data_IF_210794743019
#
_entry.id   IF_210794743019
#
_cell.length_a   1.000
_cell.length_b   1.000
_cell.length_c   1.000
_cell.angle_alpha   90.00
_cell.angle_beta   90.00
_cell.angle_gamma   90.00
#
_symmetry.space_group_name_H-M   'P 1'
#
loop_
_entity.id
_entity.type
_entity.pdbx_description
1 polymer ?
#
# COMPACT_ATOMS: atom_id res chain seq x y z
N UNK A 1 14.78 -12.72 29.51
CA UNK A 1 14.47 -14.00 30.94
C UNK A 1 13.33 -14.12 29.90
N UNK A 2 12.93 -15.49 30.07
CA UNK A 2 11.41 -15.74 29.67
C UNK A 2 10.11 -15.99 30.80
N UNK A 3 9.34 -15.43 30.53
CA UNK A 3 7.94 -15.36 31.18
C UNK A 3 7.18 -16.30 30.74
N UNK A 4 7.21 -17.79 30.68
CA UNK A 4 5.93 -18.32 30.19
C UNK A 4 4.66 -18.31 31.10
N UNK A 5 3.74 -17.62 30.23
CA UNK A 5 2.38 -17.52 30.63
C UNK A 5 1.65 -18.97 30.18
N UNK A 6 0.89 -19.34 31.57
CA UNK A 6 0.11 -20.78 31.68
C UNK A 6 -1.00 -21.00 30.70
N UNK A 7 -1.54 -22.41 30.44
CA UNK A 7 -2.23 -22.76 29.59
C UNK A 7 -3.73 -22.45 29.69
N UNK A 8 -4.01 -22.20 30.91
CA UNK A 8 -5.43 -21.34 31.32
C UNK A 8 -5.80 -20.21 30.63
N UNK A 9 -4.90 -18.87 30.25
CA UNK A 9 -5.20 -18.29 29.56
C UNK A 9 -5.29 -17.65 28.08
N UNK A 10 -4.61 -19.20 27.41
CA UNK A 10 -5.01 -18.72 26.30
C UNK A 10 -6.42 -19.70 25.32
N UNK A 11 -6.95 -20.40 26.07
CA UNK A 11 -8.26 -21.03 25.83
C UNK A 11 -9.52 -20.13 26.48
N UNK A 12 -9.49 -19.10 27.14
CA UNK A 12 -10.19 -18.37 26.77
C UNK A 12 -10.67 -16.92 25.99
N UNK A 13 -9.58 -16.98 25.40
CA UNK A 13 -9.10 -15.63 24.28
C UNK A 13 -9.79 -16.32 22.91
N UNK A 14 -9.25 -17.52 22.70
CA UNK A 14 -9.19 -18.45 21.53
C UNK A 14 -10.94 -18.85 21.11
N UNK A 15 -11.65 -18.96 22.80
CA UNK A 15 -13.21 -18.98 22.30
C UNK A 15 -14.18 -17.92 21.58
N UNK A 16 -13.54 -16.71 22.06
CA UNK A 16 -14.36 -15.49 21.99
C UNK A 16 -14.44 -15.04 20.19
N UNK A 17 -13.42 -15.43 19.81
CA UNK A 17 -13.28 -14.91 18.42
C UNK A 17 -14.01 -16.34 17.79
N UNK A 18 -13.82 -17.33 18.19
CA UNK A 18 -14.59 -18.16 16.62
C UNK A 18 -15.94 -18.37 17.14
N UNK A 19 -16.75 -17.38 18.39
CA UNK A 19 -17.94 -17.01 18.46
C UNK A 19 -18.44 -16.35 17.83
N UNK A 20 -17.91 -14.90 17.55
CA UNK A 20 -18.24 -14.03 16.46
C UNK A 20 -18.20 -14.10 15.56
N UNK A 21 -17.25 -14.98 14.82
CA UNK A 21 -17.58 -15.86 13.70
C UNK A 21 -18.86 -16.77 12.96
N UNK A 22 -19.60 -17.13 14.19
CA UNK A 22 -20.50 -18.32 14.14
C UNK A 22 -21.81 -17.62 14.05
N UNK A 23 -21.86 -16.24 14.11
CA UNK A 23 -23.08 -15.36 14.03
C UNK A 23 -23.53 -15.00 12.82
N UNK A 24 -22.83 -14.96 11.46
CA UNK A 24 -22.71 -14.81 10.59
C UNK A 24 -23.81 -16.01 9.66
N UNK A 25 -24.09 -16.76 10.27
CA UNK A 25 -24.90 -18.05 9.14
C UNK A 25 -25.79 -18.78 9.98
N UNK A 26 -27.07 -18.94 10.23
CA UNK A 26 -28.05 -19.87 10.97
C UNK A 26 -28.73 -19.14 11.79
N UNK A 27 -29.80 -18.87 12.29
CA UNK A 27 -30.47 -18.16 13.34
C UNK A 27 -30.74 -19.09 14.45
N UNK A 28 -30.36 -20.99 14.18
CA UNK A 28 -30.58 -21.95 15.00
C UNK A 28 -29.87 -22.35 15.84
N UNK A 29 -28.89 -22.21 16.05
CA UNK A 29 -27.48 -21.86 17.20
C UNK A 29 -28.06 -21.78 18.18
N UNK A 30 -28.54 -22.46 19.08
CA UNK A 30 -28.76 -22.52 20.85
C UNK A 30 -26.98 -21.86 21.17
N UNK A 31 -27.19 -21.02 21.44
CA UNK A 31 -26.10 -20.51 21.88
C UNK A 31 -25.87 -20.93 24.01
N UNK A 32 -24.97 -20.91 24.45
CA UNK A 32 -24.95 -21.75 25.93
C UNK A 32 -24.83 -20.47 26.96
N UNK A 33 -26.26 -20.17 28.03
CA UNK A 33 -26.61 -19.17 28.43
C UNK A 33 -24.98 -19.09 29.78
N UNK A 34 -24.12 -19.40 29.42
CA UNK A 34 -23.23 -19.55 30.50
C UNK A 34 -22.31 -18.53 29.68
N UNK A 35 -21.40 -18.60 28.28
CA UNK A 35 -20.66 -18.16 27.92
C UNK A 35 -21.09 -16.53 27.38
N UNK A 36 -22.41 -16.30 27.40
CA UNK A 36 -22.36 -14.92 27.36
C UNK A 36 -22.43 -14.09 28.66
N UNK A 37 -22.96 -14.60 29.73
CA UNK A 37 -23.04 -13.82 31.17
C UNK A 37 -21.09 -12.94 31.01
N UNK A 38 -20.28 -14.19 30.69
CA UNK A 38 -18.92 -14.01 30.69
C UNK A 38 -18.35 -12.73 29.76
N UNK A 39 -18.95 -12.70 28.17
CA UNK A 39 -18.48 -11.76 27.74
C UNK A 39 -19.26 -10.46 27.99
N UNK A 40 -20.37 -10.72 28.54
CA UNK A 40 -20.97 -8.82 29.05
C UNK A 40 -20.41 -8.20 30.24
N UNK A 41 -20.35 -9.13 30.93
CA UNK A 41 -19.50 -8.78 32.39
C UNK A 41 -17.71 -8.06 31.81
N UNK A 42 -17.21 -9.03 31.02
CA UNK A 42 -16.28 -8.42 30.12
C UNK A 42 -16.38 -7.41 29.72
N UNK A 43 -17.24 -6.94 29.00
CA UNK A 43 -17.31 -5.56 27.98
C UNK A 43 -17.58 -4.76 29.11
N UNK A 44 -18.54 -4.97 30.34
CA UNK A 44 -19.31 -3.77 31.29
C UNK A 44 -17.64 -3.69 32.22
N UNK A 45 -16.77 -3.84 32.70
CA UNK A 45 -15.68 -4.41 33.63
C UNK A 45 -14.52 -3.30 32.39
N UNK A 46 -14.38 -3.46 31.38
CA UNK A 46 -13.56 -2.87 30.19
C UNK A 46 -14.26 -1.73 30.02
N UNK A 47 -15.53 -0.98 30.20
CA UNK A 47 -16.12 0.34 29.74
C UNK A 47 -15.57 0.79 30.56
N UNK A 48 -15.84 -0.08 32.10
CA UNK A 48 -16.02 1.02 33.57
C UNK A 48 -14.50 1.22 34.08
N UNK A 49 -13.52 0.51 33.44
CA UNK A 49 -12.05 1.19 33.60
C UNK A 49 -12.00 2.02 32.35
N UNK A 50 -12.02 1.81 31.18
CA UNK A 50 -12.15 3.31 30.43
C UNK A 50 -12.40 4.54 30.26
N UNK A 51 -13.82 4.63 31.11
CA UNK A 51 -14.45 5.80 31.37
C UNK A 51 -13.55 6.17 32.49
N UNK A 52 -13.51 5.35 33.57
CA UNK A 52 -12.42 6.09 34.41
C UNK A 52 -10.60 6.32 34.40
N UNK A 53 -10.20 6.20 33.68
CA UNK A 53 -9.15 5.96 32.70
C UNK A 53 -9.43 7.59 31.88
N UNK A 54 -10.26 7.94 31.34
CA UNK A 54 -10.71 9.39 30.98
C UNK A 54 -10.50 10.15 31.42
N UNK A 55 -11.37 9.96 32.85
CA UNK A 55 -11.58 10.72 33.83
C UNK A 55 -10.25 11.50 34.41
N UNK A 56 -9.33 10.24 34.58
CA UNK A 56 -8.36 10.33 35.05
C UNK A 56 -7.41 10.85 34.67
N UNK A 57 -7.25 11.01 33.15
CA UNK A 57 -6.50 11.63 32.06
C UNK A 57 -7.25 13.10 32.23
N UNK A 58 -8.00 13.63 32.71
CA UNK A 58 -9.11 14.93 32.12
C UNK A 58 -9.72 14.77 30.77
N UNK A 59 -9.91 13.98 30.33
CA UNK A 59 -10.49 13.54 29.20
C UNK A 59 -11.75 13.79 28.82
N UNK A 60 -13.03 14.44 28.31
CA UNK A 60 -14.00 14.81 28.62
C UNK A 60 -14.61 14.22 27.24
N UNK A 61 -15.42 13.00 27.28
CA UNK A 61 -16.18 12.84 26.16
C UNK A 61 -17.81 13.02 26.20
N UNK A 62 -18.51 13.78 25.07
CA UNK A 62 -19.91 13.75 25.06
C UNK A 62 -20.74 12.98 25.67
N UNK A 63 -21.79 12.72 26.70
CA UNK A 63 -22.57 11.84 27.07
C UNK A 63 -23.65 11.25 26.22
N UNK A 64 -23.51 12.37 24.78
CA UNK A 64 -24.41 11.32 24.05
C UNK A 64 -23.71 10.85 23.04
N UNK A 65 -21.94 10.80 23.02
CA UNK A 65 -21.58 10.16 22.11
C UNK A 65 -21.64 8.86 22.70
N UNK A 66 -21.36 8.67 24.16
CA UNK A 66 -21.14 7.47 24.70
C UNK A 66 -22.50 6.97 25.45
N UNK A 67 -23.56 7.76 25.07
CA UNK A 67 -25.00 6.89 25.25
C UNK A 67 -25.09 6.39 23.98
N UNK A 68 -24.53 6.56 23.03
CA UNK A 68 -24.68 6.11 21.11
C UNK A 68 -23.84 4.67 21.24
N UNK A 69 -22.83 4.42 21.58
CA UNK A 69 -22.21 3.76 21.91
C UNK A 69 -22.64 2.52 22.73
N UNK A 70 -23.13 2.97 24.02
CA UNK A 70 -23.96 2.04 24.96
C UNK A 70 -25.30 1.56 24.78
N UNK A 71 -26.10 2.23 23.50
CA UNK A 71 -27.19 2.45 23.12
C UNK A 71 -28.00 0.96 22.05
N UNK A 72 -26.33 0.46 21.46
CA UNK A 72 -26.35 -0.97 20.38
C UNK A 72 -25.55 -1.68 21.51
N UNK A 73 -25.92 -2.57 21.34
CA UNK A 73 -24.68 -4.09 21.85
C UNK A 73 -24.08 -4.23 21.43
N UNK A 74 -24.03 -4.66 20.13
CA UNK A 74 -23.30 -5.03 19.13
C UNK A 74 -21.53 -3.68 19.04
N UNK A 75 -21.80 -2.77 18.69
CA UNK A 75 -21.27 -1.19 18.58
C UNK A 75 -20.56 -1.02 19.99
N UNK A 76 -21.46 -1.39 21.35
CA UNK A 76 -20.39 -1.24 22.37
C UNK A 76 -19.50 -2.85 22.57
N UNK A 77 -20.07 -4.02 22.62
CA UNK A 77 -19.06 -5.07 22.32
C UNK A 77 -17.49 -4.92 21.97
N UNK A 78 -17.99 -4.18 20.26
CA UNK A 78 -17.07 -4.03 19.37
C UNK A 78 -15.83 -3.29 19.70
N UNK A 79 -16.76 -1.86 20.55
CA UNK A 79 -15.30 -0.70 21.27
C UNK A 79 -14.90 -1.09 22.49
N UNK A 80 -15.60 -1.70 23.32
CA UNK A 80 -14.85 -2.17 24.70
C UNK A 80 -14.49 -3.85 24.95
N UNK A 81 -14.86 -4.40 23.72
CA UNK A 81 -14.64 -6.08 23.92
C UNK A 81 -13.38 -6.56 22.83
N UNK A 82 -13.18 -6.04 21.95
CA UNK A 82 -12.00 -5.91 21.08
C UNK A 82 -10.50 -6.05 21.30
N UNK A 83 -10.11 -5.65 22.57
CA UNK A 83 -8.97 -5.11 22.96
C UNK A 83 -8.71 -5.23 24.50
N UNK A 84 -7.87 -5.72 24.79
CA UNK A 84 -7.28 -5.63 26.25
C UNK A 84 -7.41 -4.14 27.29
N UNK A 85 -6.87 -3.10 26.35
CA UNK A 85 -7.13 -1.91 26.87
C UNK A 85 -8.03 -1.12 25.52
N UNK A 86 -9.39 -0.86 25.55
CA UNK A 86 -10.34 -0.02 24.77
C UNK A 86 -10.32 1.38 24.64
N UNK A 87 -9.29 2.03 25.62
CA UNK A 87 -9.25 3.57 25.53
C UNK A 87 -8.94 4.06 23.97
N UNK A 88 -7.62 3.65 23.74
CA UNK A 88 -7.32 4.09 22.20
C UNK A 88 -8.25 3.78 20.72
N UNK A 89 -9.20 2.53 21.32
CA UNK A 89 -10.24 2.57 20.19
C UNK A 89 -11.18 3.87 20.31
N UNK A 90 -11.78 4.05 21.46
CA UNK A 90 -13.17 5.15 22.26
C UNK A 90 -12.45 5.88 21.39
N UNK A 91 -11.25 6.51 21.86
CA UNK A 91 -10.71 7.96 21.44
C UNK A 91 -10.61 7.95 20.06
N UNK A 92 -9.88 7.25 19.08
CA UNK A 92 -10.02 7.03 18.01
C UNK A 92 -11.60 7.43 17.14
N UNK A 93 -12.40 6.59 17.59
CA UNK A 93 -13.85 6.68 17.29
C UNK A 93 -14.06 8.03 17.35
N UNK A 94 -14.20 8.39 18.84
CA UNK A 94 -14.11 10.22 18.89
C UNK A 94 -13.38 10.54 17.90
N UNK A 95 -12.54 10.94 17.81
CA UNK A 95 -11.70 11.59 16.62
C UNK A 95 -11.70 11.30 15.56
N UNK A 96 -12.80 10.18 15.11
CA UNK A 96 -13.09 10.41 13.49
C UNK A 96 -13.81 11.08 13.54
N UNK A 97 -15.23 11.01 14.50
CA UNK A 97 -16.08 12.25 14.78
C UNK A 97 -16.28 13.61 14.27
N UNK A 98 -15.49 13.92 15.24
CA UNK A 98 -14.64 15.34 15.17
C UNK A 98 -14.02 15.67 13.70
N UNK A 99 -13.35 14.72 13.01
CA UNK A 99 -13.09 15.54 11.70
C UNK A 99 -14.28 14.67 10.81
N UNK A 100 -14.86 14.50 10.66
CA UNK A 100 -15.86 13.55 9.40
C UNK A 100 -17.05 13.88 10.14
N UNK A 101 -17.65 14.53 11.28
CA UNK A 101 -19.01 14.71 11.91
C UNK A 101 -19.49 13.48 11.97
N UNK A 102 -20.76 13.93 13.07
CA UNK A 102 -21.60 13.24 13.39
C UNK A 102 -22.42 12.28 12.89
N UNK A 103 -23.19 12.80 11.56
CA UNK A 103 -23.64 11.87 10.69
C UNK A 103 -22.75 10.77 9.93
N UNK A 104 -21.67 11.22 9.03
CA UNK A 104 -20.79 10.34 8.74
C UNK A 104 -20.19 9.13 9.59
N UNK A 105 -19.94 9.24 10.83
CA UNK A 105 -19.10 8.42 11.62
C UNK A 105 -20.41 7.85 12.30
N UNK A 106 -21.55 8.47 12.98
CA UNK A 106 -22.90 7.07 13.85
C UNK A 106 -23.62 7.21 13.22
N UNK A 107 -24.14 7.35 11.57
CA UNK A 107 -25.50 6.93 11.10
C UNK A 107 -24.75 6.31 9.54
N UNK A 108 -24.02 6.77 8.63
CA UNK A 108 -23.55 6.71 7.36
C UNK A 108 -22.74 5.52 7.52
N UNK A 109 -21.48 5.37 8.40
CA UNK A 109 -20.64 4.70 7.99
C UNK A 109 -19.62 4.25 9.19
N UNK A 110 -20.75 3.81 10.31
CA UNK A 110 -20.24 3.18 11.51
C UNK A 110 -19.21 2.19 11.89
N UNK A 111 -19.86 1.60 10.92
CA UNK A 111 -18.69 -0.22 10.91
C UNK A 111 -17.29 0.23 10.35
N UNK A 112 -16.98 1.20 9.34
CA UNK A 112 -16.02 1.25 8.42
C UNK A 112 -15.82 2.40 9.69
N UNK A 113 -16.09 3.53 10.47
CA UNK A 113 -15.40 4.00 11.42
C UNK A 113 -14.80 3.05 12.58
N UNK A 114 -15.68 2.35 13.41
CA UNK A 114 -15.40 0.73 14.13
C UNK A 114 -13.76 0.10 13.43
N UNK A 115 -14.03 -0.01 12.36
CA UNK A 115 -12.88 -0.61 11.72
C UNK A 115 -11.61 0.56 11.66
N UNK A 116 -11.63 1.38 11.64
CA UNK A 116 -10.44 2.25 11.60
C UNK A 116 -9.95 2.63 12.67
N UNK A 117 -10.85 2.45 13.78
CA UNK A 117 -10.73 2.81 14.82
C UNK A 117 -9.74 1.78 15.84
N UNK A 118 -10.16 0.50 15.31
CA UNK A 118 -9.75 -0.48 15.77
C UNK A 118 -8.18 -0.74 15.22
N UNK A 119 -7.96 -0.78 13.67
CA UNK A 119 -6.70 -0.72 13.17
C UNK A 119 -5.58 0.28 13.66
N UNK A 120 -6.14 1.46 13.60
CA UNK A 120 -4.88 2.72 14.14
C UNK A 120 -5.22 2.71 15.98
N UNK A 121 -5.71 1.77 16.64
CA UNK A 121 -5.32 1.44 17.73
C UNK A 121 -4.16 0.56 18.24
N UNK A 122 -4.19 -0.44 17.37
CA UNK A 122 -2.53 -1.28 16.97
C UNK A 122 -1.66 -0.90 15.84
N UNK A 123 -1.97 0.47 15.19
CA UNK A 123 -0.82 0.98 14.75
C UNK A 123 0.19 2.09 15.61
N UNK A 124 1.82 2.34 15.03
CA UNK A 124 2.13 3.56 15.52
C UNK A 124 1.81 4.76 14.86
N UNK A 125 1.67 5.43 15.74
CA UNK A 125 1.59 7.10 15.57
C UNK A 125 2.29 7.72 14.55
N UNK A 126 3.61 7.65 14.09
CA UNK A 126 4.47 7.70 12.99
C UNK A 126 3.89 7.66 11.59
N UNK A 127 3.79 8.97 11.09
CA UNK A 127 3.40 9.12 9.72
C UNK A 127 4.04 8.37 8.83
N UNK A 128 4.71 7.40 9.25
CA UNK A 128 5.73 6.61 8.44
C UNK A 128 4.81 5.77 7.36
N UNK A 129 5.18 5.39 5.94
CA UNK A 129 4.55 4.33 5.06
C UNK A 129 5.38 3.19 5.19
N UNK A 130 4.73 1.97 5.63
CA UNK A 130 5.50 0.97 5.76
C UNK A 130 6.22 0.42 4.42
N UNK A 131 7.67 0.34 4.44
CA UNK A 131 8.62 -0.05 3.44
C UNK A 131 7.89 -1.07 1.78
N UNK A 132 7.74 -2.39 2.74
CA UNK A 132 7.77 -3.08 1.50
C UNK A 132 6.92 -4.63 1.71
N UNK A 133 6.03 -4.81 2.94
CA UNK A 133 5.02 -5.68 3.49
C UNK A 133 3.71 -5.05 4.03
N UNK A 134 2.88 -5.64 3.90
CA UNK A 134 1.20 -5.03 4.53
C UNK A 134 1.35 -5.46 6.22
N UNK A 135 1.24 -4.33 6.55
CA UNK A 135 0.95 -4.81 8.10
C UNK A 135 2.32 -4.22 9.03
N UNK A 136 3.73 -3.83 8.53
CA UNK A 136 4.46 -3.19 8.78
C UNK A 136 3.91 -1.76 9.62
N UNK A 137 2.84 -1.56 10.20
CA UNK A 137 2.69 -0.56 10.73
C UNK A 137 3.43 0.32 11.79
N UNK A 138 4.68 -0.35 12.16
CA UNK A 138 4.88 -0.49 13.19
C UNK A 138 4.10 -0.73 14.81
N UNK A 139 4.44 -0.64 16.11
CA UNK A 139 3.90 -0.85 17.36
C UNK A 139 3.11 0.14 17.84
N UNK A 140 1.89 0.27 18.41
CA UNK A 140 1.32 1.74 19.08
C UNK A 140 2.38 1.90 19.99
N UNK A 141 2.85 3.07 20.23
CA UNK A 141 3.31 3.56 21.08
C UNK A 141 2.40 4.60 22.49
N UNK A 142 2.99 5.20 23.39
CA UNK A 142 2.04 5.75 24.39
C UNK A 142 0.84 6.67 24.14
N UNK A 143 1.37 7.25 22.71
CA UNK A 143 0.56 8.49 22.47
C UNK A 143 -0.98 8.14 22.35
N UNK A 144 -2.59 8.75 22.46
CA UNK A 144 -3.46 8.47 22.30
C UNK A 144 -4.21 9.09 21.25
N UNK A 145 -5.28 9.07 20.47
CA UNK A 145 -6.14 9.48 19.80
C UNK A 145 -6.68 10.97 20.07
N UNK A 146 -6.26 12.24 19.34
CA UNK A 146 -6.17 13.27 19.88
C UNK A 146 -7.74 13.65 19.66
N UNK A 147 -9.05 14.11 20.96
CA UNK A 147 -10.15 14.36 20.90
C UNK A 147 -10.37 15.83 20.83
N UNK A 148 -9.11 16.73 21.16
CA UNK A 148 -9.55 18.38 20.99
C UNK A 148 -10.55 18.33 20.30
N UNK A 149 -11.27 19.85 20.13
CA UNK A 149 -11.87 19.99 19.34
C UNK A 149 -11.27 20.80 18.34
N UNK A 150 -11.56 20.82 16.88
CA UNK A 150 -11.04 21.43 15.94
C UNK A 150 -12.06 21.29 14.26
N UNK A 151 -11.34 22.14 13.36
CA UNK A 151 -12.52 21.90 12.08
C UNK A 151 -12.60 20.70 11.57
N UNK A 152 -13.61 20.57 10.97
CA UNK A 152 -13.69 18.86 9.93
C UNK A 152 -12.63 19.31 9.30
N UNK A 153 -12.54 18.08 8.75
CA UNK A 153 -11.11 17.34 8.04
C UNK A 153 -11.99 18.18 6.56
N UNK A 154 -10.46 18.77 5.57
CA UNK A 154 -11.01 18.65 4.18
C UNK A 154 -9.92 17.68 3.86
N UNK A 155 -10.13 16.61 2.70
CA UNK A 155 -9.42 15.92 2.26
C UNK A 155 -8.84 16.62 1.23
N UNK A 156 -7.44 16.19 1.20
CA UNK A 156 -6.47 16.68 0.53
C UNK A 156 -5.32 15.75 -0.07
N UNK A 157 -5.33 15.91 -1.49
CA UNK A 157 -4.35 14.27 -1.55
C UNK A 157 -2.99 15.07 -1.98
N UNK A 158 -1.87 15.27 -2.03
CA UNK A 158 -0.84 16.11 -2.00
C UNK A 158 -0.09 15.82 -3.15
N UNK A 159 0.03 17.02 -4.05
CA UNK A 159 0.71 16.37 -5.64
C UNK A 159 1.90 15.95 -5.38
N UNK A 160 2.93 16.25 -6.86
CA UNK A 160 4.25 15.39 -7.20
C UNK A 160 5.01 16.76 -5.91
N UNK A 161 5.80 15.86 -5.39
CA UNK A 161 7.20 16.40 -3.94
C UNK A 161 7.74 17.13 -4.58
N UNK A 162 8.29 16.59 -6.03
CA UNK A 162 9.85 17.02 -6.71
C UNK A 162 9.88 18.46 -7.33
N UNK A 163 11.36 19.16 -6.40
CA UNK A 163 11.27 20.61 -6.64
C UNK A 163 13.09 20.42 -7.66
N UNK A 164 12.82 20.11 -9.02
CA UNK A 164 13.72 19.81 -9.80
C UNK A 164 14.46 21.39 -9.77
N UNK A 165 16.13 20.40 -9.40
CA UNK A 165 17.17 21.74 -9.02
C UNK A 165 17.49 22.38 -10.65
N UNK A 166 18.05 23.67 -11.12
CA UNK A 166 18.51 23.83 -12.44
C UNK A 166 20.09 23.69 -11.89
N UNK A 167 20.55 22.45 -13.04
CA UNK A 167 21.85 21.99 -12.25
C UNK A 167 22.76 22.59 -13.46
N UNK A 168 22.60 23.83 -14.24
CA UNK A 168 23.05 24.10 -15.33
C UNK A 168 23.25 25.89 -14.70
N UNK A 169 23.06 25.98 -14.23
CA UNK A 169 22.66 27.19 -13.64
C UNK A 169 23.91 28.12 -13.16
N UNK A 170 24.58 28.68 -13.99
CA UNK A 170 26.10 29.63 -14.07
C UNK A 170 26.16 30.41 -12.51
N UNK A 171 25.35 30.60 -11.95
CA UNK A 171 25.16 31.48 -10.55
C UNK A 171 25.50 30.53 -9.60
N UNK A 172 25.88 29.26 -9.96
CA UNK A 172 26.30 28.02 -8.43
C UNK A 172 27.72 27.45 -8.75
N UNK A 173 27.99 27.11 -7.92
CA UNK A 173 29.06 25.70 -7.84
C UNK A 173 28.41 25.01 -8.09
N UNK A 174 28.87 24.31 -8.83
CA UNK A 174 28.30 22.55 -9.28
C UNK A 174 28.99 21.64 -9.06
N UNK A 175 28.54 20.61 -7.91
CA UNK A 175 28.55 19.58 -7.21
C UNK A 175 28.75 18.44 -8.43
N UNK A 176 28.87 17.08 -7.94
CA UNK A 176 29.34 16.09 -8.68
C UNK A 176 27.66 15.49 -9.13
N UNK A 177 26.45 15.66 -8.27
CA UNK A 177 25.49 15.38 -8.76
C UNK A 177 24.85 16.23 -9.83
N UNK A 178 25.18 17.61 -9.66
CA UNK A 178 24.68 18.58 -10.81
C UNK A 178 25.52 18.04 -12.23
N UNK A 179 26.62 17.59 -12.09
CA UNK A 179 27.72 17.00 -13.40
C UNK A 179 26.69 15.32 -14.03
N UNK A 180 26.71 14.59 -12.49
CA UNK A 180 26.05 13.21 -13.08
C UNK A 180 24.80 13.87 -14.11
N UNK A 181 23.77 14.89 -13.45
CA UNK A 181 22.18 14.88 -14.12
C UNK A 181 22.60 15.78 -15.88
N UNK A 182 23.22 16.96 -15.27
CA UNK A 182 23.93 17.30 -16.80
C UNK A 182 24.50 16.70 -18.06
N UNK A 183 25.57 15.69 -17.36
CA UNK A 183 26.00 14.15 -18.25
C UNK A 183 25.13 13.60 -19.26
N UNK A 184 23.49 13.26 -18.39
CA UNK A 184 22.69 12.85 -18.63
C UNK A 184 21.43 13.01 -19.22
N UNK A 185 21.37 14.08 -19.36
CA UNK A 185 20.46 15.83 -19.83
C UNK A 185 20.86 16.21 -20.87
N UNK A 186 22.23 16.34 -20.97
CA UNK A 186 22.60 16.63 -22.16
C UNK A 186 23.06 15.73 -23.40
N UNK A 187 23.13 14.77 -22.68
CA UNK A 187 23.61 13.38 -23.61
C UNK A 187 21.96 13.51 -24.74
N UNK A 188 23.21 13.02 -25.95
CA UNK A 188 21.88 12.83 -27.14
C UNK A 188 20.53 11.98 -26.92
N UNK A 189 19.80 12.28 -27.85
CA UNK A 189 19.13 10.90 -27.35
C UNK A 189 19.46 9.51 -28.10
N UNK A 190 18.86 8.21 -27.53
CA UNK A 190 19.61 6.97 -27.83
C UNK A 190 18.24 6.50 -28.10
N UNK A 191 18.32 5.65 -28.83
CA UNK A 191 17.89 4.44 -29.58
C UNK A 191 16.99 3.43 -28.49
N UNK A 192 16.15 2.94 -28.10
CA UNK A 192 15.34 1.99 -27.17
C UNK A 192 14.70 0.93 -27.52
N UNK A 193 14.64 0.02 -27.65
CA UNK A 193 13.62 -1.02 -27.55
C UNK A 193 12.29 -0.67 -26.87
N UNK A 194 10.84 -0.39 -27.23
CA UNK A 194 9.98 -0.47 -25.95
C UNK A 194 8.55 -1.39 -26.69
N UNK A 195 8.23 -1.89 -25.65
CA UNK A 195 6.59 -3.06 -25.97
C UNK A 195 5.52 -1.75 -26.41
N UNK A 196 4.70 -1.79 -27.11
CA UNK A 196 3.91 -0.96 -27.31
C UNK A 196 2.38 -1.76 -27.69
N UNK A 197 1.24 -1.72 -26.88
CA UNK A 197 -0.18 -2.00 -27.41
C UNK A 197 -0.40 -1.48 -28.40
N UNK A 198 -0.73 -2.00 -29.85
CA UNK A 198 -1.76 -1.36 -30.99
C UNK A 198 -2.58 -2.60 -31.28
N UNK A 199 -3.48 -1.74 -31.45
CA UNK A 199 -4.98 -2.27 -32.41
C UNK A 199 -4.38 -2.88 -33.69
N UNK A 200 -4.61 -3.90 -33.82
CA UNK A 200 -4.68 -4.32 -35.25
C UNK A 200 -5.07 -3.58 -36.20
N UNK A 201 -4.32 -3.39 -37.63
CA UNK A 201 -5.25 -2.44 -38.38
C UNK A 201 -6.30 -2.63 -39.20
N UNK A 202 -7.60 -1.70 -39.49
CA UNK A 202 -8.16 -1.50 -39.92
C UNK A 202 -8.04 -2.23 -41.10
N UNK A 203 -9.31 -3.57 -41.43
CA UNK A 203 -9.10 -4.37 -42.62
C UNK A 203 -11.11 -3.90 -43.25
N UNK A 204 -11.13 -3.83 -43.96
CA UNK A 204 -12.10 -3.57 -44.58
C UNK A 204 -12.61 -4.61 -45.51
N UNK A 205 -13.77 -4.92 -45.40
CA UNK A 205 -14.43 -5.74 -46.70
C UNK A 205 -14.83 -5.86 -47.95
N UNK A 206 -14.97 -6.39 -48.94
CA UNK A 206 -15.42 -5.97 -50.44
C UNK A 206 -16.00 -4.92 -50.51
N UNK A 207 -16.81 -4.78 -49.76
CA UNK A 207 -18.13 -3.29 -49.63
C UNK A 207 -17.42 -2.26 -49.00
N UNK A 208 -16.19 -2.04 -48.52
CA UNK A 208 -15.66 -1.04 -48.17
C UNK A 208 -15.96 -0.68 -46.73
N UNK A 209 -16.96 -1.92 -45.71
CA UNK A 209 -16.71 -1.71 -44.63
C UNK A 209 -16.02 -2.11 -43.86
N UNK A 210 -15.45 -1.71 -42.75
CA UNK A 210 -14.87 -1.93 -41.85
C UNK A 210 -15.03 -2.70 -41.02
N UNK A 211 -14.41 -4.27 -41.19
CA UNK A 211 -14.46 -5.11 -39.85
C UNK A 211 -14.31 -4.58 -38.28
N UNK A 212 -15.21 -5.76 -37.34
CA UNK A 212 -14.30 -5.23 -36.09
C UNK A 212 -13.33 -5.75 -35.58
N UNK A 213 -12.67 -4.28 -34.85
CA UNK A 213 -11.06 -4.48 -34.90
C UNK A 213 -10.81 -6.14 -33.76
N UNK A 214 -9.78 -6.38 -33.91
CA UNK A 214 -8.90 -7.16 -33.01
C UNK A 214 -8.40 -6.76 -31.84
N UNK A 215 -8.14 -7.56 -30.59
CA UNK A 215 -7.75 -7.18 -29.40
C UNK A 215 -6.05 -6.87 -29.80
N UNK A 216 -6.16 -5.79 -28.90
CA UNK A 216 -4.71 -4.90 -29.06
C UNK A 216 -3.33 -6.11 -28.96
N UNK A 217 -2.60 -5.54 -29.98
CA UNK A 217 -0.81 -7.06 -30.05
C UNK A 217 0.02 -6.39 -29.52
N UNK A 218 0.43 -7.06 -28.88
CA UNK A 218 2.40 -6.43 -28.47
C UNK A 218 3.45 -6.22 -29.42
N UNK A 219 3.59 -4.75 -29.59
CA UNK A 219 4.57 -5.14 -31.06
C UNK A 219 5.54 -4.46 -30.13
N UNK A 220 7.15 -4.77 -30.77
CA UNK A 220 8.10 -4.35 -30.42
C UNK A 220 8.84 -3.22 -31.14
N UNK A 221 9.10 -1.31 -30.49
CA UNK A 221 9.93 -0.39 -31.19
C UNK A 221 10.66 0.36 -30.66
N UNK A 222 11.37 0.79 -31.83
CA UNK A 222 12.54 1.58 -31.32
C UNK A 222 12.00 3.00 -31.50
N UNK A 223 12.22 3.37 -30.10
CA UNK A 223 12.02 5.00 -29.82
C UNK A 223 13.12 5.45 -29.34
N UNK A 224 13.22 6.81 -30.44
CA UNK A 224 14.35 7.97 -29.10
C UNK A 224 13.85 8.31 -27.84
N UNK A 225 14.73 8.15 -26.68
CA UNK A 225 14.65 8.93 -25.34
C UNK A 225 15.96 9.37 -25.35
N UNK A 226 15.94 10.47 -24.18
CA UNK A 226 16.94 10.85 -23.20
C UNK A 226 17.55 9.60 -22.52
N UNK A 227 19.06 10.04 -21.99
CA UNK A 227 19.66 8.92 -21.77
C UNK A 227 19.41 8.77 -19.91
N UNK A 228 18.91 7.47 -19.40
CA UNK A 228 18.87 7.46 -18.33
C UNK A 228 20.34 6.45 -17.47
N UNK A 229 20.11 6.51 -16.07
CA UNK A 229 21.42 5.72 -15.29
C UNK A 229 21.28 4.30 -15.67
N UNK A 230 20.23 3.55 -16.02
CA UNK A 230 20.15 2.69 -16.05
C UNK A 230 20.71 2.11 -17.67
N UNK A 231 21.14 2.92 -18.21
CA UNK A 231 21.96 2.80 -19.68
C UNK A 231 23.36 3.25 -19.48
N UNK A 232 23.45 3.49 -18.72
CA UNK A 232 24.72 3.61 -18.41
C UNK A 232 25.88 2.56 -17.85
N UNK A 233 24.69 2.19 -16.48
CA UNK A 233 24.80 1.00 -15.88
C UNK A 233 25.13 -0.29 -16.64
N UNK A 234 24.28 -0.58 -17.45
CA UNK A 234 24.34 -1.46 -18.63
C UNK A 234 25.08 -1.59 -20.12
N UNK A 235 26.05 -0.46 -19.92
CA UNK A 235 26.40 0.08 -21.42
C UNK A 235 28.35 0.19 -20.82
N UNK A 236 28.81 -0.47 -21.35
CA UNK A 236 30.56 -0.34 -20.79
C UNK A 236 30.98 1.00 -21.80
N UNK A 237 30.81 1.11 -22.79
CA UNK A 237 30.97 2.36 -23.60
C UNK A 237 30.25 3.64 -22.79
N UNK A 238 29.23 3.80 -22.61
CA UNK A 238 28.84 4.91 -21.89
C UNK A 238 29.33 4.86 -20.23
N UNK A 239 29.66 4.04 -19.74
CA UNK A 239 30.42 3.85 -18.48
C UNK A 239 31.79 4.93 -18.73
N UNK A 240 32.33 4.44 -20.06
CA UNK A 240 34.06 5.21 -20.44
C UNK A 240 33.43 6.20 -20.62
N UNK A 241 32.77 6.94 -21.36
CA UNK A 241 31.82 8.51 -21.33
C UNK A 241 32.18 9.26 -20.35
N UNK A 242 30.86 8.20 -19.66
CA UNK A 242 30.87 8.90 -18.59
C UNK A 242 31.69 9.28 -17.15
N UNK A 243 32.70 8.12 -16.91
CA UNK A 243 33.94 8.83 -16.29
C UNK A 243 34.90 9.77 -16.87
N UNK A 244 35.17 9.70 -18.01
CA UNK A 244 36.07 10.78 -19.11
C UNK A 244 35.27 11.79 -19.03
N UNK A 245 33.98 12.18 -19.09
CA UNK A 245 32.65 13.79 -18.64
C UNK A 245 33.42 13.86 -17.14
N UNK A 246 32.88 13.30 -16.49
CA UNK A 246 33.47 13.35 -14.57
C UNK A 246 34.44 13.88 -14.11
N UNK A 247 35.77 13.03 -15.09
CA UNK A 247 36.77 13.45 -14.59
C UNK A 247 37.26 14.82 -15.26
N UNK A 248 36.52 15.61 -16.41
CA UNK A 248 37.12 16.63 -16.53
C UNK A 248 36.13 17.61 -16.42
N UNK A 249 35.08 17.37 -15.40
CA UNK A 249 34.61 18.26 -14.70
C UNK A 249 35.26 17.86 -13.10
N UNK A 250 36.28 17.75 -13.06
CA UNK A 250 36.65 17.57 -11.32
C UNK A 250 36.30 16.47 -10.83
N UNK A 251 35.75 15.14 -11.01
CA UNK A 251 35.50 14.33 -10.50
C UNK A 251 36.22 12.70 -10.73
N UNK A 252 37.41 12.97 -10.97
CA UNK A 252 38.50 12.01 -11.35
C UNK A 252 37.81 10.67 -10.13
N UNK A 253 37.61 10.82 -9.08
CA UNK A 253 37.57 9.56 -7.91
C UNK A 253 36.37 9.08 -8.56
N UNK A 254 35.39 9.56 -9.41
CA UNK A 254 33.97 8.75 -9.70
C UNK A 254 34.19 7.98 -11.01
N UNK A 255 34.28 6.55 -10.80
CA UNK A 255 34.60 5.27 -11.68
C UNK A 255 33.41 4.59 -11.87
N UNK A 256 33.12 4.28 -13.10
CA UNK A 256 31.86 3.11 -13.33
C UNK A 256 32.50 2.01 -13.39
N UNK A 257 32.63 0.58 -13.17
CA UNK A 257 32.89 -0.26 -13.53
C UNK A 257 31.80 -1.39 -13.12
N UNK A 258 30.96 -1.50 -14.33
CA UNK A 258 29.91 -2.32 -14.15
C UNK A 258 29.56 -3.47 -15.02
N UNK A 259 30.71 -3.58 -15.93
CA UNK A 259 30.49 -4.51 -17.24
C UNK A 259 29.66 -4.00 -18.29
N UNK A 260 29.44 -5.33 -19.38
CA UNK A 260 28.53 -4.64 -20.29
C UNK A 260 27.27 -5.66 -20.27
N UNK A 261 26.78 -4.79 -19.97
CA UNK A 261 24.98 -5.64 -20.04
C UNK A 261 24.96 -6.81 -19.01
N UNK A 262 25.11 -6.62 -18.02
CA UNK A 262 25.64 -7.87 -16.63
C UNK A 262 24.04 -7.42 -16.05
N UNK A 263 23.53 -5.68 -16.16
CA UNK A 263 22.28 -5.26 -15.62
C UNK A 263 21.67 -4.87 -16.86
N UNK A 264 20.91 -5.21 -17.55
CA UNK A 264 20.05 -4.37 -18.66
C UNK A 264 18.59 -5.24 -17.96
N UNK A 265 17.80 -4.15 -18.43
CA UNK A 265 16.01 -3.84 -18.72
C UNK A 265 15.48 -5.51 -18.44
N UNK A 266 16.32 -6.66 -19.25
CA UNK A 266 15.97 -8.19 -19.40
C UNK A 266 17.00 -9.02 -18.62
N UNK A 267 17.72 -8.36 -17.67
CA UNK A 267 18.16 -9.10 -17.02
C UNK A 267 17.20 -10.20 -15.68
N UNK A 268 17.22 -11.45 -15.69
CA UNK A 268 16.71 -12.40 -14.48
C UNK A 268 17.51 -13.33 -13.77
N UNK A 269 18.82 -12.94 -14.53
CA UNK A 269 19.37 -14.27 -13.48
C UNK A 269 20.18 -13.60 -12.34
N UNK A 270 20.53 -13.51 -11.27
CA UNK A 270 21.28 -13.22 -10.10
C UNK A 270 22.56 -13.12 -10.52
N UNK A 271 23.38 -12.14 -10.49
CA UNK A 271 25.04 -11.47 -10.73
C UNK A 271 25.35 -12.17 -9.28
N UNK A 272 26.36 -13.53 -9.78
CA UNK A 272 27.35 -14.06 -8.52
C UNK A 272 28.66 -13.52 -8.10
N UNK A 273 29.29 -12.81 -9.23
CA UNK A 273 29.94 -11.85 -8.87
C UNK A 273 30.14 -10.68 -7.62
N UNK A 274 30.79 -10.86 -6.47
CA UNK A 274 30.32 -10.20 -5.47
C UNK A 274 31.11 -8.97 -6.11
N UNK A 275 32.13 -8.57 -6.37
CA UNK A 275 32.96 -7.56 -6.76
C UNK A 275 32.33 -6.79 -7.70
N UNK A 276 31.56 -7.31 -8.68
CA UNK A 276 30.90 -6.88 -9.92
C UNK A 276 29.50 -6.13 -9.11
N UNK A 277 29.18 -6.44 -8.16
CA UNK A 277 27.70 -6.61 -7.76
C UNK A 277 27.96 -4.85 -6.48
N UNK A 278 29.09 -5.06 -5.94
CA UNK A 278 29.51 -3.83 -5.31
C UNK A 278 29.20 -2.72 -5.97
N UNK A 279 30.00 -2.75 -7.18
CA UNK A 279 30.19 -1.68 -8.27
C UNK A 279 28.85 -1.48 -8.89
N UNK A 280 27.92 -2.12 -9.16
CA UNK A 280 26.90 -2.09 -9.83
C UNK A 280 25.93 -1.36 -8.39
N UNK A 281 26.28 -1.66 -7.38
CA UNK A 281 25.41 -1.04 -6.37
C UNK A 281 25.81 0.37 -6.03
N UNK A 282 27.05 0.51 -5.99
CA UNK A 282 27.92 2.17 -6.21
C UNK A 282 27.42 2.69 -7.58
N UNK A 283 26.94 2.50 -8.73
CA UNK A 283 26.83 3.33 -9.56
C UNK A 283 25.01 2.95 -9.12
N UNK A 284 24.54 2.30 -8.70
CA UNK A 284 22.55 2.70 -8.74
C UNK A 284 22.81 3.66 -7.31
N UNK A 285 23.76 3.86 -6.42
CA UNK A 285 23.35 4.56 -5.14
C UNK A 285 23.74 5.84 -5.87
N UNK A 286 25.06 6.07 -6.87
CA UNK A 286 25.17 7.73 -7.54
C UNK A 286 24.49 8.37 -8.18
N UNK A 287 23.77 7.30 -9.68
CA UNK A 287 22.57 7.85 -9.92
C UNK A 287 21.39 8.12 -9.07
N UNK A 288 20.75 7.34 -8.11
CA UNK A 288 19.83 7.29 -7.19
C UNK A 288 19.90 8.57 -6.50
N UNK A 289 20.86 8.80 -5.56
CA UNK A 289 21.60 10.00 -4.77
C UNK A 289 21.36 11.07 -5.41
N UNK A 290 21.61 11.51 -7.01
CA UNK A 290 22.18 12.35 -7.56
C UNK A 290 20.42 12.91 -8.34
N UNK A 291 19.69 11.99 -8.63
CA UNK A 291 17.96 12.24 -8.88
C UNK A 291 17.47 12.86 -7.77
N UNK A 292 18.21 12.22 -6.40
CA UNK A 292 17.00 12.71 -5.18
C UNK A 292 17.84 14.53 -5.06
N UNK A 293 18.94 14.10 -4.60
CA UNK A 293 19.56 15.38 -4.66
C UNK A 293 19.18 17.05 -5.51
N UNK A 294 18.97 16.23 -6.91
CA UNK A 294 18.37 17.46 -7.50
C UNK A 294 16.94 17.22 -8.09
N UNK A 295 16.37 17.09 -7.13
CA UNK A 295 14.97 16.78 -7.45
C UNK A 295 14.36 15.88 -9.02
N UNK A 296 15.18 14.61 -9.08
CA UNK A 296 14.42 14.28 -10.50
C UNK A 296 13.78 12.91 -9.51
N UNK A 297 13.75 12.98 -8.86
CA UNK A 297 13.29 11.57 -7.61
C UNK A 297 12.81 12.31 -6.08
N UNK A 298 11.75 12.29 -5.57
CA UNK A 298 11.36 12.27 -4.04
C UNK A 298 12.50 12.29 -3.35
N UNK A 299 12.42 12.78 -2.30
CA UNK A 299 13.79 13.36 -1.04
C UNK A 299 13.31 11.58 -0.20
N UNK A 300 11.75 11.67 0.28
CA UNK A 300 11.58 10.34 0.97
C UNK A 300 10.34 10.26 0.52
N UNK A 301 9.63 9.44 1.11
CA UNK A 301 8.08 8.80 0.54
C UNK A 301 7.27 9.70 1.53
N UNK A 302 5.80 9.55 0.77
CA UNK A 302 4.71 10.60 0.81
C UNK A 302 4.54 9.94 1.86
N UNK A 303 3.86 10.53 3.48
CA UNK A 303 3.21 10.31 4.23
C UNK A 303 2.51 9.24 4.46
N UNK A 304 2.09 8.14 5.74
CA UNK A 304 1.12 7.78 5.75
C UNK A 304 -0.32 8.66 6.25
N UNK A 305 -1.76 8.42 5.58
CA UNK A 305 -2.79 8.85 5.91
C UNK A 305 -2.90 8.81 7.29
N UNK A 306 -3.96 9.69 8.19
CA UNK A 306 -4.08 9.53 9.29
C UNK A 306 -5.26 8.32 9.25
N UNK A 307 -6.03 8.00 9.93
CA UNK A 307 -7.42 7.09 10.06
C UNK A 307 -8.61 7.91 9.64
N UNK A 308 -8.84 9.35 9.60
CA UNK A 308 -9.88 9.91 9.47
C UNK A 308 -9.17 10.70 7.92
N UNK A 309 -8.34 10.90 6.95
CA UNK A 309 -7.55 11.10 5.84
C UNK A 309 -7.81 9.70 5.61
N UNK A 310 -7.85 8.85 5.59
CA UNK A 310 -7.95 7.40 5.17
C UNK A 310 -9.58 7.22 4.94
N UNK A 311 -10.54 6.98 5.57
CA UNK A 311 -11.77 7.19 5.68
C UNK A 311 -12.56 7.99 4.92
N UNK A 312 -12.00 9.22 5.08
CA UNK A 312 -12.69 10.17 3.86
C UNK A 312 -11.94 10.30 2.68
N UNK A 313 -11.13 9.36 2.27
CA UNK A 313 -10.51 8.97 0.98
C UNK A 313 -11.61 7.91 0.19
N UNK A 314 -11.78 6.82 1.16
CA UNK A 314 -12.85 5.40 0.47
C UNK A 314 -14.02 6.12 0.84
N UNK A 315 -14.41 6.77 1.57
CA UNK A 315 -15.91 7.23 1.79
C UNK A 315 -16.37 8.10 0.03
N UNK A 316 -15.11 8.91 -0.02
CA UNK A 316 -15.30 10.03 -1.57
C UNK A 316 -15.43 9.10 -2.97
N UNK A 317 -14.29 7.94 -2.70
CA UNK A 317 -14.46 7.29 -3.60
C UNK A 317 -15.45 5.95 -4.31
N UNK A 318 -15.97 5.97 -2.19
CA UNK A 318 -17.28 4.66 -2.79
C UNK A 318 -18.40 5.68 -3.42
N UNK A 319 -18.55 6.91 -2.80
CA UNK A 319 -19.87 7.24 -3.88
C UNK A 319 -19.64 7.90 -5.46
N UNK A 320 -18.21 7.91 -5.65
CA UNK A 320 -17.96 7.70 -7.34
C UNK A 320 -19.15 7.02 -8.19
N UNK A 321 -19.74 8.06 -8.78
CA UNK A 321 -20.85 7.94 -9.72
C UNK A 321 -20.35 6.93 -10.96
N UNK A 322 -19.82 5.76 -11.27
CA UNK A 322 -19.52 4.82 -12.72
C UNK A 322 -20.72 5.08 -13.44
N UNK A 323 -22.01 5.14 -13.45
CA UNK A 323 -23.28 5.62 -14.22
C UNK A 323 -22.91 6.08 -15.66
N UNK A 324 -23.44 5.39 -16.33
CA UNK A 324 -22.73 5.79 -18.01
C UNK A 324 -21.57 5.46 -18.71
N UNK A 325 -20.61 4.38 -17.71
CA UNK A 325 -19.10 3.93 -18.36
C UNK A 325 -19.44 2.53 -18.37
N UNK A 326 -18.94 1.85 -18.97
CA UNK A 326 -18.53 0.01 -19.19
C UNK A 326 -17.86 -0.26 -17.87
N UNK A 327 -17.34 0.69 -16.34
CA UNK A 327 -16.53 -0.06 -16.08
C UNK A 327 -17.35 -1.24 -14.85
N UNK A 328 -16.59 -2.20 -14.93
CA UNK A 328 -16.83 -3.02 -13.65
C UNK A 328 -16.15 -2.51 -12.26
N UNK A 329 -16.79 -2.24 -11.59
CA UNK A 329 -16.28 -1.92 -10.51
C UNK A 329 -16.42 -3.47 -9.38
N UNK A 330 -15.12 -3.66 -8.62
CA UNK A 330 -15.73 -4.61 -7.43
C UNK A 330 -16.51 -3.47 -6.54
N UNK A 331 -17.40 -3.29 -6.26
CA UNK A 331 -17.95 -2.45 -5.06
C UNK A 331 -17.74 -3.46 -3.98
N UNK A 332 -16.86 -3.65 -2.90
CA UNK A 332 -17.47 -4.51 -1.93
C UNK A 332 -18.27 -3.21 -0.68
N UNK A 333 -19.26 -3.86 0.03
CA UNK A 333 -20.12 -2.94 1.01
C UNK A 333 -19.39 -2.44 2.06
N UNK A 334 -18.58 -0.83 1.99
CA UNK A 334 -18.11 -0.38 3.18
C UNK A 334 -18.56 0.04 4.14
N UNK A 335 -19.93 -0.89 4.12
CA UNK A 335 -21.30 -0.02 5.61
C UNK A 335 -21.10 -1.84 6.28
N UNK A 336 -20.58 -2.79 5.34
CA UNK A 336 -20.15 -4.38 5.73
C UNK A 336 -19.87 -4.35 7.51
N UNK A 337 -19.81 -5.43 8.18
CA UNK A 337 -19.50 -5.96 9.36
C UNK A 337 -18.00 -4.93 9.40
N UNK A 338 -17.84 -4.67 10.99
CA UNK A 338 -16.10 -4.17 10.88
C UNK A 338 -15.20 -5.05 10.68
N UNK A 339 -15.26 -6.64 11.43
CA UNK A 339 -14.17 -7.60 10.98
C UNK A 339 -13.44 -7.49 9.35
N UNK A 340 -14.87 -7.93 8.60
CA UNK A 340 -14.36 -8.07 6.79
C UNK A 340 -13.93 -6.55 6.67
N UNK A 341 -14.29 -5.63 6.43
CA UNK A 341 -13.35 -3.91 6.75
C UNK A 341 -12.04 -3.82 6.99
N UNK A 342 -11.49 -4.90 7.65
CA UNK A 342 -10.18 -4.65 8.59
C UNK A 342 -9.13 -4.51 8.10
N UNK A 343 -9.18 -5.73 6.97
CA UNK A 343 -7.96 -5.28 5.82
C UNK A 343 -8.30 -3.71 5.18
N UNK A 344 -9.30 -3.52 4.60
CA UNK A 344 -9.24 -1.94 4.06
C UNK A 344 -8.94 -0.84 4.90
N UNK A 345 -8.92 -0.81 6.13
CA UNK A 345 -8.54 -0.50 7.46
C UNK A 345 -7.59 -0.21 7.79
N UNK A 346 -6.55 -1.16 7.37
CA UNK A 346 -4.86 -1.62 8.04
C UNK A 346 -4.39 -1.42 6.43
N UNK A 347 -4.68 0.13 5.89
CA UNK A 347 -3.69 0.40 4.78
C UNK A 347 -3.06 2.30 5.48
N UNK A 348 -1.68 1.63 5.42
CA UNK A 348 -0.57 2.90 5.76
C UNK A 348 -0.34 3.44 3.92
N UNK A 349 -1.15 3.30 3.03
CA UNK A 349 -0.25 3.34 1.79
C UNK A 349 -0.74 4.79 1.82
N UNK A 350 0.28 5.87 1.25
CA UNK A 350 0.13 7.53 0.98
C UNK A 350 -0.97 8.08 0.31
N UNK A 351 -1.73 8.90 0.29
CA UNK A 351 -2.98 9.22 -0.22
C UNK A 351 -2.62 9.39 -1.82
N UNK A 352 -1.39 10.15 -2.36
CA UNK A 352 -0.78 10.29 -3.37
C UNK A 352 -0.65 9.07 -4.04
N UNK A 353 -0.21 7.74 -3.71
CA UNK A 353 0.15 6.85 -4.55
C UNK A 353 -1.44 5.96 -4.67
N UNK A 354 -2.06 5.92 -3.78
CA UNK A 354 -3.66 5.55 -3.56
C UNK A 354 -4.43 6.41 -4.91
N UNK A 355 -3.78 7.44 -5.63
CA UNK A 355 -5.17 8.73 -6.19
C UNK A 355 -4.06 8.36 -7.34
N UNK A 356 -3.30 8.38 -7.59
CA UNK A 356 -2.11 8.07 -8.68
C UNK A 356 -2.90 6.50 -9.60
N UNK A 357 -3.48 5.57 -8.62
CA UNK A 357 -4.04 3.85 -9.25
C UNK A 357 -5.36 4.66 -9.31
N UNK A 358 -6.22 5.31 -8.16
CA UNK A 358 -7.66 5.62 -7.91
C UNK A 358 -8.06 5.81 -9.65
N UNK A 359 -7.27 6.93 -9.77
CA UNK A 359 -7.36 7.84 -11.65
C UNK A 359 -7.48 6.78 -12.59
N UNK A 360 -6.39 5.97 -12.67
CA UNK A 360 -6.42 5.16 -13.82
C UNK A 360 -7.36 3.76 -13.70
N UNK A 361 -7.94 3.81 -12.57
CA UNK A 361 -8.89 2.36 -12.54
C UNK A 361 -10.14 3.38 -12.58
N UNK A 362 -10.69 4.32 -12.36
CA UNK A 362 -11.44 5.42 -12.34
C UNK A 362 -11.80 5.83 -14.02
N UNK A 363 -10.68 6.36 -14.60
CA UNK A 363 -10.69 6.62 -15.99
C UNK A 363 -10.38 6.18 -16.80
N UNK A 364 -9.71 5.25 -17.07
CA UNK A 364 -9.06 4.23 -18.03
C UNK A 364 -9.57 2.81 -17.68
N UNK A 365 -9.97 2.42 -16.44
CA UNK A 365 -10.62 1.02 -16.06
C UNK A 365 -9.26 0.02 -15.75
N UNK A 366 -8.08 0.66 -15.61
CA UNK A 366 -6.74 -0.15 -15.49
C UNK A 366 -7.01 -0.68 -14.01
N UNK A 367 -7.22 -2.03 -13.96
CA UNK A 367 -7.04 -2.47 -12.79
C UNK A 367 -6.05 -3.75 -12.59
N UNK A 368 -4.70 -3.14 -12.34
CA UNK A 368 -3.48 -4.06 -12.45
C UNK A 368 -3.06 -4.60 -11.75
N UNK A 369 -2.82 -5.60 -11.10
CA UNK A 369 -2.83 -6.62 -9.94
C UNK A 369 -1.10 -7.47 -9.78
N UNK A 370 -0.60 -7.45 -11.39
CA UNK A 370 0.77 -8.03 -11.68
C UNK A 370 1.87 -7.06 -12.17
N UNK A 371 2.60 -6.83 -11.77
CA UNK A 371 4.30 -6.38 -12.13
C UNK A 371 4.41 -7.47 -13.18
N UNK A 372 5.78 -6.96 -13.29
CA UNK A 372 7.13 -7.69 -14.08
C UNK A 372 7.27 -8.99 -13.55
N UNK A 373 7.28 -10.08 -13.85
CA UNK A 373 8.25 -11.29 -13.01
C UNK A 373 9.89 -11.27 -12.94
N UNK A 374 10.67 -11.19 -12.41
CA UNK A 374 11.97 -10.83 -12.73
C UNK A 374 12.87 -11.74 -12.35
N UNK A 375 12.44 -12.97 -11.72
CA UNK A 375 13.19 -14.41 -11.55
C UNK A 375 13.83 -14.16 -10.42
N UNK A 376 15.35 -14.83 -10.51
CA UNK A 376 16.03 -14.43 -9.51
C UNK A 376 17.11 -13.48 -9.06
N UNK A 377 17.45 -12.54 -9.84
CA UNK A 377 17.66 -11.48 -9.76
C UNK A 377 17.07 -10.60 -8.59
N UNK A 378 15.17 -10.69 -8.63
CA UNK A 378 14.50 -9.95 -7.61
C UNK A 378 15.20 -10.01 -6.02
N UNK A 379 16.18 -11.37 -5.99
CA UNK A 379 16.32 -11.71 -4.58
C UNK A 379 17.78 -11.06 -4.43
N UNK A 380 17.93 -9.85 -5.36
CA UNK A 380 19.52 -8.82 -5.54
C UNK A 380 18.74 -7.38 -5.51
N UNK A 381 18.50 -7.07 -4.46
CA UNK A 381 17.45 -5.58 -4.57
C UNK A 381 18.00 -4.39 -5.23
N UNK A 382 19.56 -4.45 -4.91
CA UNK A 382 20.90 -3.36 -5.12
C UNK A 382 20.28 -4.04 -7.38
N UNK A 383 21.09 -5.05 -7.72
CA UNK A 383 20.61 -5.45 -9.13
C UNK A 383 19.49 -5.20 -9.85
N UNK A 384 17.97 -5.62 -8.73
CA UNK A 384 16.56 -5.02 -9.49
C UNK A 384 16.46 -3.79 -9.70
N UNK A 385 16.77 -3.13 -8.96
CA UNK A 385 16.71 -1.30 -8.84
C UNK A 385 17.81 -1.30 -9.98
N UNK A 386 18.88 -1.33 -9.84
CA UNK A 386 20.07 -1.04 -11.45
C UNK A 386 19.46 -1.16 -12.33
N UNK A 387 19.17 -2.01 -12.66
CA UNK A 387 17.64 -2.01 -14.12
C UNK A 387 17.27 -1.46 -14.76
N UNK A 388 16.42 -0.62 -13.95
CA UNK A 388 15.86 0.62 -14.44
C UNK A 388 15.66 2.29 -13.68
N UNK A 389 16.73 2.20 -12.97
CA UNK A 389 17.15 3.54 -11.96
C UNK A 389 17.36 4.61 -13.55
N UNK A 390 16.22 5.34 -13.03
CA UNK A 390 15.21 6.44 -13.98
C UNK A 390 14.89 7.72 -12.77
N UNK A 391 15.02 8.88 -13.82
CA UNK A 391 13.88 9.54 -12.66
C UNK A 391 12.43 9.04 -12.33
N UNK A 392 12.06 9.33 -11.24
CA UNK A 392 10.98 8.63 -11.25
C UNK A 392 9.75 9.66 -10.07
N UNK A 393 8.82 9.93 -10.56
CA UNK A 393 7.91 11.00 -9.17
C UNK A 393 7.32 10.09 -7.76
N UNK A 394 7.74 8.84 -7.87
CA UNK A 394 7.42 7.82 -6.31
C UNK A 394 8.76 7.55 -5.93
N UNK A 395 8.75 7.20 -4.71
CA UNK A 395 10.40 6.68 -3.68
C UNK A 395 9.87 5.70 -3.64
N UNK A 396 11.15 4.29 -3.69
CA UNK A 396 11.30 3.50 -3.08
C UNK A 396 9.79 2.80 -2.14
N UNK A 397 9.32 1.30 -2.11
CA UNK A 397 7.94 1.19 -1.30
C UNK A 397 7.33 1.42 -1.91
N UNK A 398 6.77 2.42 -3.20
CA UNK A 398 5.84 2.34 -3.55
C UNK A 398 5.06 1.47 -4.80
N UNK A 399 3.69 1.74 -4.66
CA UNK A 399 3.26 0.30 -5.98
C UNK A 399 3.57 0.76 -7.18
N UNK A 400 3.92 1.89 -7.13
CA UNK A 400 4.31 2.77 -8.60
C UNK A 400 5.69 2.25 -9.24
N UNK A 401 6.61 1.82 -7.67
CA UNK A 401 7.99 2.09 -8.19
C UNK A 401 8.16 0.29 -8.35
N UNK A 402 6.73 -0.59 -7.80
CA UNK A 402 6.93 -2.11 -7.89
C UNK A 402 6.43 -2.45 -9.54
N UNK A 403 5.39 -1.70 -9.85
CA UNK A 403 5.62 -1.37 -11.44
C UNK A 403 6.72 -1.39 -11.89
N UNK A 404 7.38 -0.51 -11.96
CA UNK A 404 8.30 -0.19 -12.81
C UNK A 404 9.71 -1.17 -12.32
N UNK A 405 9.82 -1.70 -11.53
CA UNK A 405 10.77 -2.53 -10.93
C UNK A 405 10.93 -4.18 -11.15
N UNK A 406 9.64 -4.28 -11.49
CA UNK A 406 9.01 -5.60 -11.02
C UNK A 406 9.65 -6.46 -9.78
N UNK A 407 9.67 -7.88 -10.11
CA UNK A 407 9.85 -8.58 -8.36
C UNK A 407 9.67 -10.02 -8.79
N UNK A 408 8.79 -11.08 -7.55
CA UNK A 408 8.62 -12.16 -7.77
C UNK A 408 7.68 -12.00 -7.15
N UNK A 409 7.03 -13.34 -6.15
CA UNK A 409 5.30 -13.49 -5.32
C UNK A 409 4.90 -12.21 -4.16
N UNK A 410 6.23 -11.63 -3.24
CA UNK A 410 6.16 -10.43 -3.03
C UNK A 410 5.79 -9.24 -3.36
N UNK A 411 6.39 -9.23 -4.76
CA UNK A 411 6.19 -7.73 -5.31
C UNK A 411 4.28 -8.12 -5.89
N UNK A 412 3.92 -9.21 -6.31
CA UNK A 412 2.68 -9.43 -6.92
C UNK A 412 2.01 -9.52 -6.09
N UNK A 413 1.93 -10.08 -4.56
CA UNK A 413 0.85 -9.97 -3.65
C UNK A 413 0.62 -8.57 -3.33
N UNK A 414 1.91 -7.46 -3.08
CA UNK A 414 1.67 -6.69 -2.96
C UNK A 414 1.01 -5.61 -3.58
N UNK A 415 1.31 -5.68 -5.27
CA UNK A 415 0.53 -5.15 -6.04
C UNK A 415 -1.10 -5.33 -5.81
N UNK A 416 -1.33 -6.84 -6.05
CA UNK A 416 -2.26 -7.46 -5.48
C UNK A 416 -3.40 -6.35 -4.82
N UNK A 417 -2.65 -7.07 -3.44
CA UNK A 417 -3.49 -6.60 -1.94
C UNK A 417 -3.63 -4.93 -2.38
N UNK A 418 -2.57 -4.41 -2.90
CA UNK A 418 -2.80 -2.68 -3.01
C UNK A 418 -3.53 -2.25 -3.87
N UNK A 419 -3.59 -2.55 -4.93
CA UNK A 419 -4.53 -2.64 -5.84
C UNK A 419 -6.35 -2.24 -5.47
N UNK A 420 -6.52 -4.09 -4.91
CA UNK A 420 -7.92 -4.19 -4.35
C UNK A 420 -8.43 -2.93 -3.52
N UNK A 421 -7.59 -3.20 -2.33
CA UNK A 421 -7.60 -1.67 -1.46
C UNK A 421 -8.12 -0.60 -1.99
N UNK A 422 -7.26 -0.19 -2.75
CA UNK A 422 -7.56 1.42 -3.55
C UNK A 422 -8.71 1.16 -4.31
N UNK A 423 -9.62 0.22 -4.29
CA UNK A 423 -10.61 0.05 -5.37
C UNK A 423 -11.60 -0.01 -4.46
N UNK A 424 -11.41 -0.44 -3.16
CA UNK A 424 -12.62 -0.40 -2.23
C UNK A 424 -12.64 -1.88 -1.79
N UNK A 425 -11.76 -3.17 -2.41
CA UNK A 425 -11.94 -3.94 -1.76
C UNK A 425 -10.92 -4.73 -0.52
N UNK A 426 -11.43 -4.90 0.61
CA UNK A 426 -10.47 -5.69 1.66
C UNK A 426 -9.51 -6.83 1.43
N UNK A 427 -7.97 -6.28 1.29
CA UNK A 427 -7.19 -7.37 0.65
C UNK A 427 -5.78 -7.25 1.68
N UNK A 428 -5.25 -7.93 1.67
CA UNK A 428 -4.02 -8.60 2.01
C UNK A 428 -3.06 -9.14 1.33
N UNK A 429 -1.48 -8.94 1.16
CA UNK A 429 -0.68 -10.04 1.04
C UNK A 429 -0.80 -11.11 2.53
N UNK A 430 -0.39 -12.19 2.05
CA UNK A 430 -0.85 -13.66 2.53
C UNK A 430 0.79 -14.56 2.44
N UNK A 431 1.15 -14.71 3.58
CA UNK A 431 2.48 -15.97 3.31
C UNK A 431 2.25 -17.76 3.02
N UNK A 432 2.34 -18.30 2.17
CA UNK A 432 2.77 -19.50 2.39
C UNK A 432 4.27 -20.07 2.36
N UNK A 433 4.39 -21.30 2.79
CA UNK A 433 5.69 -22.18 2.51
C UNK A 433 6.44 -21.62 1.22
N UNK A 434 7.75 -20.76 1.21
CA UNK A 434 8.18 -20.38 0.36
C UNK A 434 7.81 -19.39 -0.77
N UNK A 435 6.41 -18.70 -0.33
CA UNK A 435 5.76 -18.11 -1.70
C UNK A 435 4.90 -16.83 -0.68
N UNK A 436 4.51 -15.98 -1.27
CA UNK A 436 3.68 -14.58 -0.84
C UNK A 436 2.67 -14.82 -1.48
N UNK A 437 1.45 -15.42 -1.37
CA UNK A 437 -0.08 -14.80 -2.00
C UNK A 437 -0.82 -13.97 -1.45
N UNK A 438 -1.98 -13.74 -2.12
CA UNK A 438 -2.91 -12.53 -1.67
C UNK A 438 -4.51 -13.01 -1.03
N UNK A 439 -4.51 -12.25 -0.04
CA UNK A 439 -6.22 -12.86 0.26
C UNK A 439 -7.18 -11.28 -0.04
N UNK A 440 -8.44 -11.65 -0.11
CA UNK A 440 -9.26 -10.32 -0.31
C UNK A 440 -10.67 -10.92 0.37
N UNK A 441 -11.60 -9.97 0.41
CA UNK A 441 -13.01 -10.55 1.21
C UNK A 441 -13.73 -10.24 0.04
N UNK A 442 -15.13 -10.97 -0.29
CA UNK A 442 -15.91 -11.33 -0.96
C UNK A 442 -17.40 -11.48 -0.24
N UNK A 443 -18.01 -10.98 -1.15
CA UNK A 443 -19.85 -10.78 -0.40
C UNK A 443 -20.45 -11.77 -1.71
N UNK A 444 -21.26 -12.83 -1.60
CA UNK A 444 -22.22 -13.09 -2.56
C UNK A 444 -23.05 -12.38 -2.35
N UNK A 445 -23.53 -11.80 -3.95
CA UNK A 445 -24.44 -10.45 -3.80
C UNK A 445 -25.68 -11.17 -3.92
N UNK A 446 -25.70 -12.76 -4.16
CA UNK A 446 -27.25 -13.52 -3.53
C UNK A 446 -27.44 -13.66 -2.29
N UNK A 447 -27.11 -13.96 -2.04
CA UNK A 447 -26.75 -14.50 -0.35
C UNK A 447 -26.68 -13.80 0.74
N UNK A 448 -25.47 -12.55 0.24
CA UNK A 448 -25.16 -11.40 1.51
C UNK A 448 -24.06 -12.05 2.38
N UNK A 449 -23.83 -13.04 2.15
CA UNK A 449 -22.32 -13.88 3.00
C UNK A 449 -20.95 -13.64 2.45
N UNK A 450 -20.31 -13.04 3.63
CA UNK A 450 -19.25 -12.63 3.59
C UNK A 450 -18.13 -14.02 3.36
N UNK A 451 -16.96 -13.66 2.70
CA UNK A 451 -15.96 -14.70 2.62
C UNK A 451 -14.46 -14.32 2.38
N UNK A 452 -13.43 -14.91 2.84
CA UNK A 452 -11.93 -14.67 2.84
C UNK A 452 -11.76 -15.81 1.64
N UNK A 453 -11.56 -14.84 0.71
CA UNK A 453 -10.94 -15.79 -0.96
C UNK A 453 -9.52 -15.49 -0.61
N UNK A 454 -8.81 -17.11 -1.02
CA UNK A 454 -7.53 -16.94 -1.79
C UNK A 454 -7.45 -16.50 -3.21
N UNK A 455 -5.99 -15.76 -3.23
CA UNK A 455 -5.19 -15.67 -4.77
C UNK A 455 -4.23 -16.07 -4.68
N UNK A 456 -3.30 -16.04 -5.99
CA UNK A 456 -1.86 -16.81 -6.29
C UNK A 456 -1.49 -17.21 -5.35
N UNK A 457 -2.29 -18.73 -5.19
CA UNK A 457 -1.64 -19.41 -4.70
C UNK A 457 -0.47 -20.51 -5.11
N UNK A 458 0.34 -21.30 -4.92
CA UNK A 458 1.44 -21.69 -5.05
C UNK A 458 1.58 -22.71 -4.70
N UNK A 459 1.87 -22.95 -3.11
CA UNK A 459 2.53 -23.91 -2.71
C UNK A 459 1.21 -24.88 -1.86
N UNK A 460 -0.13 -24.49 -1.96
CA UNK A 460 -1.20 -24.92 -0.89
C UNK A 460 -2.34 -24.13 -1.12
N UNK A 461 -3.14 -24.26 -0.70
CA UNK A 461 -4.73 -23.70 -0.18
C UNK A 461 -4.76 -23.23 1.07
N UNK A 462 -5.86 -22.99 1.40
CA UNK A 462 -6.38 -21.63 2.27
C UNK A 462 -5.81 -22.26 3.66
N UNK A 463 -5.33 -23.76 3.71
CA UNK A 463 -4.55 -24.59 4.87
C UNK A 463 -3.61 -24.51 5.29
N UNK A 464 -2.61 -23.93 4.33
CA UNK A 464 -1.35 -23.07 4.34
C UNK A 464 -0.98 -21.73 4.44
N UNK A 465 -2.08 -20.73 4.26
CA UNK A 465 -1.96 -19.34 3.99
C UNK A 465 -2.31 -18.71 5.25
N UNK A 466 -1.13 -17.69 5.67
CA UNK A 466 -1.33 -17.02 6.87
C UNK A 466 -1.41 -15.29 6.23
N UNK A 467 -2.66 -14.73 6.64
CA UNK A 467 -2.38 -13.56 6.29
C UNK A 467 -1.90 -12.48 7.34
N UNK A 468 -1.37 -11.29 6.29
CA UNK A 468 -0.06 -10.41 6.74
C UNK A 468 -1.11 -9.39 7.65
N UNK A 469 -2.26 -8.89 7.45
CA UNK A 469 -2.95 -7.74 7.92
C UNK A 469 -3.07 -8.40 9.22
N UNK A 470 -3.08 -7.46 10.29
CA UNK A 470 -3.48 -7.76 11.74
C UNK A 470 -4.65 -8.23 11.77
N UNK A 471 -4.64 -9.63 11.56
CA UNK A 471 -5.72 -10.12 12.35
C UNK A 471 -5.69 -10.63 13.81
N UNK A 472 -4.12 -10.89 14.05
CA UNK A 472 -3.75 -10.90 15.64
C UNK A 472 -4.13 -9.84 16.66
N UNK A 473 -5.48 -9.91 17.05
CA UNK A 473 -5.71 -8.32 18.27
C UNK A 473 -5.65 -9.26 19.15
N UNK A 474 -5.58 -8.88 20.29
CA UNK A 474 -5.42 -9.12 21.99
C UNK A 474 -5.73 -10.57 22.46
#
# INVERSE_FOLDING_TARGET
MSHRFGPAGRLGVCLLALLMFLSIGDPASARSPGADRTADRHVADARKRTLAACRERGIELPPDFIAWIDGDPTLKASVYGCRADPLPVLLGLRSLEIDLGRSVVREEHTQLAVAFAIAGSYASSDREASGWNDGDTGRPGGDLPDVTPRPALVLECPGDPRIPVDTADPGRDLDVHDHVINFLEDHPPIEVEIEVRELPPLEYDDRGIAKPRGKPVKVRRTVERGLVGADVIASAALQAEFNAYLAANGHPEVVLECGDRVVHRASTAPVRDKALRASIKAAHDLFHDAYRAKGRMPRERDASPTPSESMAWFIRNHRHDFSGTDRVWPRFPIDAPWPVLMMLAADDQPLREREDIWIKYRDDGEFRTYGEYIGGIAQQFDMQSARRVAPFPFSYGSIQMMWKDGGVCGTMGNIGARTHRICGVPASTAGQPGHCAIVFMEQDPTTGRFRCRGGQYATGGDEVTTVHAGWNYD
#
